data_IF_790559961952
#
_entry.id   IF_790559961952
#
_cell.length_a   1.000
_cell.length_b   1.000
_cell.length_c   1.000
_cell.angle_alpha   90.00
_cell.angle_beta   90.00
_cell.angle_gamma   90.00
#
_symmetry.space_group_name_H-M   'P 1'
#
loop_
_entity.id
_entity.type
_entity.pdbx_description
1 polymer ?
#
# COMPACT_ATOMS: atom_id res chain seq x y z
N UNK A 1 3.62 19.81 17.11
CA UNK A 1 4.45 20.15 15.36
C UNK A 1 3.30 20.83 14.66
N UNK A 2 3.49 22.24 14.39
CA UNK A 2 1.78 22.83 13.74
C UNK A 2 2.03 22.54 11.78
N UNK A 3 0.66 21.47 11.82
CA UNK A 3 0.92 21.00 10.80
C UNK A 3 0.96 21.65 9.58
N UNK A 4 0.62 23.03 10.03
CA UNK A 4 0.15 24.58 8.86
C UNK A 4 1.09 24.97 8.45
N UNK A 5 2.27 25.14 9.34
CA UNK A 5 3.49 26.08 9.41
C UNK A 5 4.22 24.97 9.06
N UNK A 6 4.77 24.24 8.14
CA UNK A 6 6.26 23.65 7.37
C UNK A 6 6.68 24.15 6.66
N UNK A 7 8.06 23.96 6.66
CA UNK A 7 9.27 24.26 5.61
C UNK A 7 8.95 23.07 4.66
N UNK A 8 9.35 23.03 3.40
CA UNK A 8 9.61 22.29 1.42
C UNK A 8 10.02 21.22 2.37
N UNK A 9 11.26 21.51 2.98
CA UNK A 9 11.74 19.88 3.68
C UNK A 9 10.83 19.45 4.67
N UNK A 10 10.75 19.72 5.36
CA UNK A 10 9.47 19.18 5.92
C UNK A 10 8.09 18.36 5.60
N UNK A 11 7.76 18.92 4.19
CA UNK A 11 6.71 18.73 3.69
C UNK A 11 6.78 17.58 3.07
N UNK A 12 7.90 17.38 2.69
CA UNK A 12 8.31 16.06 2.21
C UNK A 12 8.31 15.14 3.57
N UNK A 13 8.08 15.03 4.44
CA UNK A 13 8.30 14.12 5.70
C UNK A 13 6.41 13.95 6.15
N UNK A 14 5.69 14.85 6.14
CA UNK A 14 4.27 14.80 6.35
C UNK A 14 3.72 14.32 4.98
N UNK A 15 3.90 14.75 3.57
CA UNK A 15 2.91 14.85 2.85
C UNK A 15 3.58 13.38 1.53
N UNK A 16 3.46 12.41 1.62
CA UNK A 16 4.76 11.92 0.05
C UNK A 16 4.54 12.23 -0.86
N UNK A 17 3.24 12.73 -1.45
CA UNK A 17 2.61 13.29 -2.68
C UNK A 17 3.72 13.32 -3.58
N UNK A 18 4.65 14.41 -3.34
CA UNK A 18 5.89 14.60 -4.20
C UNK A 18 7.33 13.09 -4.02
N UNK A 19 7.22 12.94 -3.06
CA UNK A 19 8.31 11.57 -2.33
C UNK A 19 8.62 10.51 -3.86
N UNK A 20 9.80 10.08 -4.14
CA UNK A 20 9.85 8.83 -5.02
C UNK A 20 9.35 7.83 -4.50
N UNK A 21 8.77 6.71 -4.60
CA UNK A 21 8.02 5.77 -4.61
C UNK A 21 9.49 4.49 -5.68
N UNK A 22 10.08 4.65 -5.77
CA UNK A 22 11.15 3.63 -6.29
C UNK A 22 12.02 2.37 -4.72
N UNK A 23 11.63 1.28 -5.42
CA UNK A 23 12.07 -0.01 -4.15
C UNK A 23 10.92 0.24 -3.30
N UNK A 24 9.89 0.78 -3.17
CA UNK A 24 8.62 0.60 -2.38
C UNK A 24 8.36 -0.98 -2.46
N UNK A 25 7.46 -1.08 -1.62
CA UNK A 25 7.38 -2.98 -1.09
C UNK A 25 5.58 -2.62 -2.08
N UNK A 26 5.64 -3.84 -2.37
CA UNK A 26 3.49 -4.09 -2.98
C UNK A 26 2.77 -3.57 -1.57
N UNK A 27 1.68 -2.53 -2.18
CA UNK A 27 1.09 -2.16 -1.45
C UNK A 27 -0.59 -2.44 -2.10
N UNK A 28 -0.87 -2.60 -0.70
CA UNK A 28 -2.71 -2.42 -0.91
C UNK A 28 -3.31 -1.50 -0.40
N UNK A 29 -3.99 -0.87 -0.87
CA UNK A 29 -4.98 0.66 -0.58
C UNK A 29 -6.08 0.24 -0.73
N UNK A 30 -7.20 0.28 0.19
CA UNK A 30 -8.78 0.77 0.33
C UNK A 30 -9.09 2.30 0.04
N UNK A 31 -9.70 2.37 -0.46
CA UNK A 31 -10.78 3.79 -0.61
C UNK A 31 -11.81 3.66 -0.69
N UNK A 32 -12.73 4.66 -0.07
CA UNK A 32 -14.09 4.80 -0.51
C UNK A 32 -14.36 6.01 -1.65
N UNK A 33 -15.45 5.56 -2.34
CA UNK A 33 -15.45 6.47 -3.57
C UNK A 33 -16.80 8.02 -3.26
N UNK A 34 -17.14 7.77 -2.48
CA UNK A 34 -17.79 9.04 -1.40
C UNK A 34 -16.60 9.70 0.02
N UNK A 35 -15.33 9.91 -0.77
CA UNK A 35 -14.47 10.57 0.33
C UNK A 35 -13.95 12.15 -0.46
N UNK A 36 -13.40 12.64 0.21
CA UNK A 36 -13.06 14.18 -0.24
C UNK A 36 -11.15 13.46 -0.79
N UNK A 37 -10.85 12.58 -0.39
CA UNK A 37 -9.51 12.04 -0.69
C UNK A 37 -9.35 11.45 -2.51
N UNK A 38 -10.45 10.79 -2.48
CA UNK A 38 -9.99 9.69 -3.36
C UNK A 38 -9.37 9.69 -4.85
N UNK A 39 -9.39 11.25 -5.41
CA UNK A 39 -8.79 11.65 -6.52
C UNK A 39 -6.90 11.59 -5.97
N UNK A 40 -7.03 11.96 -5.01
CA UNK A 40 -5.46 12.17 -4.36
C UNK A 40 -4.73 10.49 -4.48
N UNK A 41 -6.05 9.69 -3.88
CA UNK A 41 -5.14 7.98 -3.58
C UNK A 41 -5.28 7.72 -5.08
N UNK A 42 -6.17 8.18 -5.98
CA UNK A 42 -6.39 7.72 -7.50
C UNK A 42 -4.64 7.92 -7.89
N UNK A 43 -4.50 9.29 -7.61
CA UNK A 43 -2.66 10.28 -8.45
C UNK A 43 -1.74 9.34 -7.90
N UNK A 44 -1.75 9.20 -6.29
CA UNK A 44 -0.60 8.20 -6.04
C UNK A 44 -0.82 7.11 -6.33
N UNK A 45 -1.69 6.58 -6.52
CA UNK A 45 -1.50 4.95 -7.13
C UNK A 45 -1.10 5.11 -8.33
N UNK A 46 -1.44 5.87 -9.02
CA UNK A 46 -0.61 5.90 -10.85
C UNK A 46 0.62 6.34 -10.43
N UNK A 47 1.41 7.08 -9.61
CA UNK A 47 2.67 7.20 -9.36
C UNK A 47 3.47 6.46 -8.81
N UNK A 48 2.61 5.52 -8.18
CA UNK A 48 3.56 4.42 -7.56
C UNK A 48 3.33 3.27 -8.43
N UNK A 49 2.48 2.93 -9.30
CA UNK A 49 2.43 2.15 -10.46
C UNK A 49 3.41 2.62 -11.63
N UNK A 50 4.03 3.84 -12.15
CA UNK A 50 4.46 4.52 -12.20
C UNK A 50 6.23 4.24 -12.09
N UNK A 51 6.15 4.24 -10.48
CA UNK A 51 7.92 3.62 -10.33
C UNK A 51 7.79 2.08 -9.95
N UNK A 52 7.33 1.41 -10.67
CA UNK A 52 7.28 -0.15 -10.70
C UNK A 52 6.57 -0.68 -9.83
N UNK A 53 6.01 -0.28 -8.84
CA UNK A 53 5.23 -0.68 -7.34
C UNK A 53 4.06 -1.22 -7.69
N UNK A 54 4.22 -3.14 -7.17
CA UNK A 54 2.71 -3.57 -7.95
C UNK A 54 1.74 -2.66 -6.21
N UNK A 55 0.35 -2.00 -7.08
CA UNK A 55 -0.32 -1.35 -6.37
C UNK A 55 -1.77 -1.89 -6.88
N UNK A 56 -2.09 -2.32 -5.57
CA UNK A 56 -3.93 -2.81 -5.38
C UNK A 56 -4.58 -1.53 -5.07
N UNK A 57 -5.47 -0.87 -6.07
CA UNK A 57 -6.79 -0.19 -5.33
C UNK A 57 -8.22 -0.48 -4.98
N UNK A 58 -8.68 -1.12 -4.32
CA UNK A 58 -10.01 -1.56 -4.21
C UNK A 58 -10.68 -0.73 -3.45
N UNK A 59 -11.56 0.37 -4.58
CA UNK A 59 -12.46 0.67 -4.56
C UNK A 59 -13.41 0.80 -3.89
N UNK A 60 -14.35 1.03 -2.84
CA UNK A 60 -15.72 0.66 -2.02
C UNK A 60 -16.91 2.04 -3.06
N UNK A 61 -17.56 1.35 -3.82
CA UNK A 61 -18.30 2.33 -4.40
C UNK A 61 -19.31 2.90 -3.80
N UNK A 62 -19.56 4.01 -3.45
CA UNK A 62 -20.56 4.94 -2.42
C UNK A 62 -19.60 4.96 -1.12
N UNK A 63 -18.86 4.04 -0.98
CA UNK A 63 -18.58 4.00 1.00
C UNK A 63 -17.97 5.34 1.35
N UNK A 64 -17.65 5.56 2.40
CA UNK A 64 -16.87 6.37 2.87
C UNK A 64 -15.27 6.80 3.43
N UNK A 65 -14.90 7.67 3.92
CA UNK A 65 -13.48 7.52 4.48
C UNK A 65 -13.47 6.18 5.36
N UNK A 66 -12.67 5.55 5.36
CA UNK A 66 -12.12 4.24 6.36
C UNK A 66 -12.97 3.61 6.49
N UNK A 67 -14.06 3.19 5.68
CA UNK A 67 -15.07 2.33 6.23
C UNK A 67 -14.77 0.92 5.85
N UNK A 68 -13.07 0.60 5.54
CA UNK A 68 -13.17 -0.76 5.92
C UNK A 68 -12.69 -1.28 7.20
N UNK A 69 -12.79 0.00 8.54
CA UNK A 69 -12.80 -0.12 9.95
C UNK A 69 -13.66 -0.76 10.73
N UNK A 70 -14.88 -0.50 9.98
CA UNK A 70 -16.65 -0.60 10.45
C UNK A 70 -16.93 -1.99 10.29
N UNK A 71 -16.36 -2.87 10.47
CA UNK A 71 -16.38 -4.20 9.96
C UNK A 71 -17.61 -5.02 10.86
N UNK A 72 -18.17 -4.76 11.91
CA UNK A 72 -18.98 -4.99 12.65
C UNK A 72 -20.59 -4.22 12.62
N UNK A 73 -20.42 -3.67 11.19
CA UNK A 73 -21.80 -3.10 11.21
C UNK A 73 -21.79 -2.94 9.55
N UNK A 74 -20.76 -3.20 8.75
CA UNK A 74 -21.01 -3.14 7.28
C UNK A 74 -20.55 -4.36 6.43
N UNK A 75 -21.09 -5.73 5.91
CA UNK A 75 -20.86 -6.65 5.48
C UNK A 75 -19.43 -6.49 4.36
N UNK A 76 -19.68 -4.74 4.10
CA UNK A 76 -18.76 -4.54 3.10
C UNK A 76 -17.07 -4.31 3.40
N UNK A 77 -17.45 -3.72 4.73
CA UNK A 77 -16.16 -3.47 5.44
C UNK A 77 -15.81 -5.12 6.18
N UNK A 78 -16.11 -6.01 6.14
CA UNK A 78 -15.43 -7.40 6.92
C UNK A 78 -14.90 -8.09 5.50
N UNK A 79 -15.92 -7.83 4.25
CA UNK A 79 -15.56 -8.14 3.16
C UNK A 79 -14.38 -7.35 2.88
N UNK A 80 -13.64 -6.63 2.49
CA UNK A 80 -12.99 -5.79 2.24
C UNK A 80 -11.41 -6.55 3.99
N UNK A 81 -11.93 -6.68 4.79
CA UNK A 81 -10.86 -6.96 5.66
C UNK A 81 -10.41 -8.49 5.07
N UNK A 82 -11.35 -8.94 5.04
CA UNK A 82 -11.12 -10.47 4.42
C UNK A 82 -10.22 -10.68 2.93
N UNK A 83 -10.08 -9.93 2.82
CA UNK A 83 -9.13 -9.34 1.50
C UNK A 83 -8.16 -8.81 1.83
N UNK A 84 -7.87 -8.06 2.77
CA UNK A 84 -6.26 -7.48 2.95
C UNK A 84 -5.98 -8.47 4.09
N UNK A 85 -6.72 -9.39 4.48
CA UNK A 85 -5.80 -10.66 5.34
C UNK A 85 -5.41 -11.89 4.79
N UNK A 86 -5.85 -12.26 3.54
CA UNK A 86 -5.54 -12.64 2.10
C UNK A 86 -4.01 -11.91 1.29
N UNK A 87 -4.48 -11.23 1.22
CA UNK A 87 -3.02 -10.65 0.25
C UNK A 87 -1.97 -10.29 1.31
N UNK A 88 -2.17 -9.59 2.37
CA UNK A 88 -1.16 -9.95 3.33
C UNK A 88 -0.51 -11.21 3.92
N UNK A 89 -1.23 -12.23 3.55
CA UNK A 89 -0.52 -13.47 4.39
C UNK A 89 0.22 -14.01 2.63
N UNK A 90 -0.21 -13.99 1.72
CA UNK A 90 0.13 -13.69 0.19
C UNK A 90 1.56 -13.15 0.21
N UNK A 91 1.80 -12.03 0.54
CA UNK A 91 3.05 -10.83 0.27
C UNK A 91 4.02 -11.53 1.69
N UNK A 92 3.45 -12.13 2.54
CA UNK A 92 4.37 -12.62 3.89
C UNK A 92 4.65 -14.01 3.21
N UNK A 93 3.91 -14.51 2.70
CA UNK A 93 4.50 -16.02 1.69
C UNK A 93 5.59 -15.85 0.74
N UNK A 94 5.53 -14.78 -0.37
CA UNK A 94 6.30 -14.66 -0.80
C UNK A 94 7.41 -14.08 -0.73
N UNK A 95 7.62 -13.18 0.50
CA UNK A 95 8.74 -12.13 1.02
C UNK A 95 9.66 -13.78 1.81
N UNK A 96 8.66 -14.73 2.52
CA UNK A 96 9.53 -15.55 2.94
C UNK A 96 10.66 -16.33 1.98
N UNK A 97 9.60 -16.48 0.80
CA UNK A 97 10.60 -17.33 -0.86
C UNK A 97 11.37 -16.74 -1.08
N UNK A 98 11.47 -15.49 -1.17
CA UNK A 98 12.39 -14.28 -1.95
C UNK A 98 13.42 -14.73 -0.69
N UNK A 99 13.59 -14.58 0.21
CA UNK A 99 14.87 -14.29 1.67
C UNK A 99 15.30 -16.10 1.61
N UNK A 100 14.59 -17.08 1.35
CA UNK A 100 14.93 -18.22 1.38
C UNK A 100 15.89 -18.82 0.01
N UNK A 101 15.49 -18.23 -1.01
CA UNK A 101 16.02 -18.25 -1.99
C UNK A 101 17.53 -17.86 -2.28
N UNK A 102 17.54 -16.53 -1.81
CA UNK A 102 18.54 -15.56 -2.04
C UNK A 102 19.69 -16.54 -0.73
N UNK A 103 19.24 -17.02 0.20
CA UNK A 103 20.24 -17.81 0.69
C UNK A 103 20.44 -19.05 0.55
N UNK A 104 19.96 -20.01 -0.43
CA UNK A 104 20.15 -20.77 -1.16
C UNK A 104 21.54 -20.53 -2.05
N UNK A 105 21.30 -19.36 -2.79
CA UNK A 105 22.25 -18.69 -3.41
C UNK A 105 23.46 -18.35 -2.99
N UNK A 106 23.59 -17.55 -1.82
CA UNK A 106 24.62 -16.82 -1.08
C UNK A 106 25.52 -18.60 -0.45
N UNK A 107 24.67 -19.34 -0.06
CA UNK A 107 25.73 -20.80 0.91
C UNK A 107 26.15 -21.65 -0.75
N UNK A 108 26.11 -21.32 -1.67
CA UNK A 108 26.33 -22.46 -2.58
C UNK A 108 27.32 -21.58 -3.86
N UNK A 109 28.37 -21.33 -2.81
CA UNK A 109 29.27 -20.53 -3.88
C UNK A 109 30.18 -20.97 -5.15
N UNK A 110 29.68 -22.43 -5.16
CA UNK A 110 30.13 -23.60 -6.18
C UNK A 110 29.56 -23.56 -7.41
N UNK A 111 29.52 -22.84 -7.73
CA UNK A 111 28.90 -22.75 -9.76
C UNK A 111 29.88 -22.35 -10.47
N UNK A 112 31.18 -22.20 -10.98
CA UNK A 112 32.16 -21.88 -12.01
C UNK A 112 32.30 -20.49 -12.42
#
# INVERSE_FOLDING_TARGET
TNWFEVTDEELSKISPKDNSFEGFPPVYITAGTNEISIDAIRDMTKKMRSAGVEVILDEGKGLMHTYALFHLWSPQSKYVQEKIHRWTREQLVIGMLSKSKINTITKNPECH
#
